data_IF_552314611507
#
_entry.id   IF_552314611507
#
_cell.length_a   1.000
_cell.length_b   1.000
_cell.length_c   1.000
_cell.angle_alpha   90.00
_cell.angle_beta   90.00
_cell.angle_gamma   90.00
#
_symmetry.space_group_name_H-M   'P 1'
#
loop_
_entity.id
_entity.type
_entity.pdbx_description
1 polymer ?
#
# COMPACT_ATOMS: atom_id res chain seq x y z
N UNK A 1 14.25 -5.89 39.95
CA UNK A 1 14.78 -5.03 38.53
C UNK A 1 13.47 -5.14 37.95
N UNK A 2 13.15 -3.75 37.72
CA UNK A 2 12.47 -3.83 35.94
C UNK A 2 12.98 -4.11 34.73
N UNK A 3 12.26 -5.07 34.00
CA UNK A 3 12.88 -5.31 32.80
C UNK A 3 12.59 -4.20 32.01
N UNK A 4 13.68 -3.63 31.41
CA UNK A 4 13.63 -2.22 30.32
C UNK A 4 13.02 -2.87 28.73
N UNK A 5 11.91 -2.17 28.68
CA UNK A 5 11.35 -2.16 27.41
C UNK A 5 12.19 -1.83 26.32
N UNK A 6 12.71 -2.24 25.45
CA UNK A 6 13.35 -2.32 24.65
C UNK A 6 12.90 -2.08 23.40
N UNK A 7 11.81 -0.45 23.65
CA UNK A 7 10.92 -0.04 22.78
C UNK A 7 12.25 1.02 21.97
N UNK A 8 12.94 0.36 21.32
CA UNK A 8 13.55 1.11 20.28
C UNK A 8 12.32 0.86 19.22
N UNK A 9 11.20 1.42 18.44
CA UNK A 9 10.93 1.51 17.66
C UNK A 9 11.46 2.07 16.81
N UNK A 10 11.84 1.27 15.36
CA UNK A 10 12.35 2.07 14.01
C UNK A 10 11.48 3.12 14.00
N UNK A 11 11.78 4.07 13.79
CA UNK A 11 10.79 5.40 12.71
C UNK A 11 10.40 5.08 11.31
N UNK A 12 10.88 4.13 11.28
CA UNK A 12 10.07 3.79 9.22
C UNK A 12 9.54 2.54 8.98
N UNK A 13 9.27 1.97 10.58
CA UNK A 13 7.77 0.99 10.68
C UNK A 13 6.53 0.95 10.01
N UNK A 14 6.57 0.58 9.50
CA UNK A 14 5.15 1.10 8.92
C UNK A 14 4.03 0.33 9.45
N UNK A 15 4.52 -0.93 9.61
CA UNK A 15 3.49 -2.12 10.21
C UNK A 15 4.22 -3.41 10.85
N UNK A 16 3.84 -3.83 11.68
CA UNK A 16 4.61 -5.43 12.23
C UNK A 16 3.62 -6.69 11.94
N UNK A 17 3.68 -7.60 11.17
CA UNK A 17 3.48 -8.91 10.65
C UNK A 17 4.01 -9.87 11.91
N UNK A 18 2.59 -10.38 12.59
CA UNK A 18 3.20 -11.89 13.12
C UNK A 18 2.30 -13.01 12.51
N UNK A 19 3.88 -13.68 11.61
CA UNK A 19 3.23 -15.06 10.81
C UNK A 19 4.30 -16.12 11.41
N UNK A 20 3.36 -17.05 11.78
CA UNK A 20 3.73 -18.39 12.58
C UNK A 20 5.11 -17.94 13.79
N UNK A 21 4.93 -16.71 14.50
CA UNK A 21 5.37 -16.70 15.67
C UNK A 21 6.33 -15.79 15.42
N UNK A 22 6.83 -15.45 14.22
CA UNK A 22 8.02 -14.30 14.11
C UNK A 22 7.51 -13.25 13.46
N UNK A 23 7.94 -12.39 14.76
CA UNK A 23 7.74 -11.04 14.30
C UNK A 23 8.44 -9.82 12.79
N UNK A 24 7.76 -10.08 11.56
CA UNK A 24 8.39 -8.48 10.61
C UNK A 24 8.11 -7.57 10.53
N UNK A 25 8.76 -6.75 11.04
CA UNK A 25 8.91 -5.41 10.79
C UNK A 25 8.92 -5.07 9.29
N UNK A 26 7.99 -4.19 8.69
CA UNK A 26 7.65 -3.85 7.21
C UNK A 26 8.12 -2.44 7.14
N UNK A 27 8.62 -2.20 6.49
CA UNK A 27 9.04 -0.32 6.66
C UNK A 27 8.18 0.31 5.19
N UNK A 28 7.60 1.55 5.50
CA UNK A 28 7.14 2.15 4.62
C UNK A 28 6.84 2.00 3.06
N UNK A 29 8.45 2.16 2.47
CA UNK A 29 9.10 1.84 1.38
C UNK A 29 8.22 0.37 1.01
N UNK A 30 8.43 -0.93 2.18
CA UNK A 30 8.01 -2.36 1.57
C UNK A 30 6.82 -2.21 1.15
N UNK A 31 5.67 -1.59 2.11
CA UNK A 31 4.67 -1.11 2.25
C UNK A 31 3.96 -0.71 0.96
N UNK A 32 4.76 0.43 0.42
CA UNK A 32 4.34 1.55 -1.06
C UNK A 32 4.35 0.38 -1.84
N UNK A 33 5.63 -0.57 -1.84
CA UNK A 33 5.65 -0.99 -2.84
C UNK A 33 5.19 -2.01 -3.37
N UNK A 34 4.43 -2.58 -2.44
CA UNK A 34 3.92 -3.70 -2.81
C UNK A 34 2.19 -3.81 -2.77
N UNK A 35 2.27 -2.28 -2.31
CA UNK A 35 0.97 -1.94 -2.59
C UNK A 35 0.92 -1.42 -4.35
N UNK A 36 1.72 -1.06 -4.19
CA UNK A 36 1.36 -0.37 -5.94
C UNK A 36 1.50 -2.03 -6.86
N UNK A 37 2.45 -2.62 -6.50
CA UNK A 37 2.56 -3.96 -7.49
C UNK A 37 1.33 -4.72 -7.25
N UNK A 38 0.88 -4.91 -6.39
CA UNK A 38 -0.58 -5.54 -5.92
C UNK A 38 -1.67 -4.87 -6.95
N UNK A 39 -2.16 -3.24 -6.83
CA UNK A 39 -2.48 -2.66 -7.63
C UNK A 39 -2.25 -2.76 -8.86
N UNK A 40 -1.50 -2.79 -9.37
CA UNK A 40 -0.63 -2.99 -10.65
C UNK A 40 -1.53 -4.64 -11.95
N UNK A 41 -1.26 -5.04 -10.93
CA UNK A 41 -1.07 -7.09 -11.04
C UNK A 41 -3.17 -6.76 -11.11
N UNK A 42 -4.06 -6.17 -10.44
CA UNK A 42 -5.07 -5.96 -10.02
C UNK A 42 -5.65 -5.48 -11.04
N UNK A 43 -5.11 -4.28 -11.99
CA UNK A 43 -5.70 -3.74 -12.91
C UNK A 43 -5.64 -4.05 -13.87
N UNK A 44 -4.50 -4.92 -14.71
CA UNK A 44 -4.32 -5.53 -15.99
C UNK A 44 -5.05 -6.82 -15.95
N UNK A 45 -5.50 -7.20 -15.04
CA UNK A 45 -6.38 -8.95 -14.48
C UNK A 45 -7.85 -7.87 -15.50
N UNK A 46 -7.91 -6.81 -14.49
CA UNK A 46 -9.59 -6.41 -15.04
C UNK A 46 -9.43 -5.99 -16.40
N UNK A 47 -8.39 -5.03 -16.81
CA UNK A 47 -8.63 -4.55 -18.12
C UNK A 47 -8.08 -5.69 -18.84
N UNK A 48 -7.63 -6.95 -19.00
CA UNK A 48 -7.49 -8.49 -19.56
C UNK A 48 -8.80 -9.11 -19.29
N UNK A 49 -9.48 -8.84 -18.65
CA UNK A 49 -11.06 -9.25 -18.38
C UNK A 49 -12.37 -8.70 -18.99
N UNK A 50 -12.00 -7.56 -20.01
CA UNK A 50 -12.74 -6.54 -20.27
C UNK A 50 -13.74 -5.51 -19.40
N UNK A 51 -13.35 -5.68 -17.74
CA UNK A 51 -14.34 -5.11 -16.63
C UNK A 51 -13.92 -3.54 -17.21
N UNK A 52 -12.79 -2.88 -17.77
CA UNK A 52 -13.04 -1.73 -17.58
C UNK A 52 -11.69 -1.41 -18.85
N UNK A 53 -11.82 -0.39 -19.66
CA UNK A 53 -10.21 -0.41 -20.77
C UNK A 53 -9.18 0.78 -20.47
N UNK A 54 -8.09 0.54 -20.43
CA UNK A 54 -7.05 1.45 -19.68
C UNK A 54 -7.45 2.96 -19.91
N UNK A 55 -8.57 3.21 -21.04
CA UNK A 55 -8.70 4.89 -21.30
C UNK A 55 -9.66 5.32 -20.39
N UNK A 56 -10.52 4.40 -20.19
CA UNK A 56 -11.05 4.37 -18.58
C UNK A 56 -10.51 4.21 -17.13
N UNK A 57 -10.28 3.72 -17.03
CA UNK A 57 -8.94 3.58 -16.12
C UNK A 57 -8.27 5.35 -15.81
N UNK A 58 -7.58 5.85 -17.05
CA UNK A 58 -6.90 7.00 -16.95
C UNK A 58 -7.97 8.26 -16.93
N UNK A 59 -8.93 8.03 -17.33
CA UNK A 59 -9.85 9.15 -17.42
C UNK A 59 -10.95 9.31 -15.74
N UNK A 60 -10.85 7.79 -15.04
CA UNK A 60 -11.31 8.17 -13.80
C UNK A 60 -10.06 8.35 -12.37
N UNK A 61 -8.53 8.17 -13.01
CA UNK A 61 -7.76 8.56 -12.64
C UNK A 61 -7.68 9.76 -11.91
N UNK A 62 -7.56 10.58 -13.44
CA UNK A 62 -7.79 12.14 -13.14
C UNK A 62 -8.75 12.51 -12.86
N UNK A 63 -10.00 12.14 -13.01
CA UNK A 63 -11.17 12.60 -11.88
C UNK A 63 -10.91 12.39 -10.53
N UNK A 64 -10.45 11.49 -10.14
CA UNK A 64 -10.25 11.46 -8.46
C UNK A 64 -8.45 11.96 -7.99
N UNK A 65 -8.07 12.20 -8.87
CA UNK A 65 -6.55 13.25 -8.56
C UNK A 65 -7.42 14.64 -8.37
N UNK A 66 -8.15 15.33 -9.20
CA UNK A 66 -8.91 16.93 -9.29
C UNK A 66 -9.80 17.03 -8.14
N UNK A 67 -10.36 15.28 -7.61
CA UNK A 67 -11.59 15.29 -6.85
C UNK A 67 -10.94 15.54 -5.60
N UNK A 68 -9.23 14.85 -5.14
CA UNK A 68 -8.27 14.94 -4.04
C UNK A 68 -7.73 16.08 -3.66
N UNK A 69 -7.30 17.03 -4.92
CA UNK A 69 -6.98 18.84 -4.95
C UNK A 69 -7.91 19.32 -4.73
N UNK A 70 -9.31 19.41 -4.57
CA UNK A 70 -9.90 20.55 -4.29
C UNK A 70 -10.66 20.34 -2.17
N UNK A 71 -9.96 18.89 -1.71
CA UNK A 71 -10.16 18.74 -0.61
C UNK A 71 -8.97 19.46 0.39
N UNK A 72 -8.17 19.49 -0.82
CA UNK A 72 -6.50 20.04 0.57
C UNK A 72 -7.02 21.66 0.30
#
# INVERSE_FOLDING_TARGET
MPQKSNDSRDDRAAMVIKIGGEERVITFEELALSNNLTLEVLVRILVEKGVFTPDEFMQKLAQVEKEQKRKE
#
